data_IF_720810378321
#
_entry.id   IF_720810378321
#
_cell.length_a   1.000
_cell.length_b   1.000
_cell.length_c   1.000
_cell.angle_alpha   90.00
_cell.angle_beta   90.00
_cell.angle_gamma   90.00
#
_symmetry.space_group_name_H-M   'P 1'
#
loop_
_entity.id
_entity.type
_entity.pdbx_description
1 polymer ?
#
# COMPACT_ATOMS: atom_id res chain seq x y z
N UNK A 1 -41.53 -7.50 -70.90
CA UNK A 1 -41.93 -7.60 -69.53
C UNK A 1 -41.67 -9.46 -69.25
N UNK A 2 -40.07 -9.37 -68.33
CA UNK A 2 -39.72 -10.67 -67.39
C UNK A 2 -38.56 -11.04 -67.88
N UNK A 3 -38.73 -10.56 -65.97
CA UNK A 3 -36.95 -10.53 -65.56
C UNK A 3 -36.91 -11.92 -64.99
N UNK A 4 -35.43 -12.44 -65.57
CA UNK A 4 -34.58 -13.14 -65.19
C UNK A 4 -33.07 -13.04 -64.77
N UNK A 5 -32.49 -12.90 -63.58
CA UNK A 5 -31.29 -13.72 -62.79
C UNK A 5 -31.27 -13.03 -61.31
N UNK A 6 -31.88 -13.87 -60.82
CA UNK A 6 -31.10 -13.92 -58.82
C UNK A 6 -29.87 -15.26 -59.04
N UNK A 7 -28.46 -13.92 -58.92
CA UNK A 7 -27.63 -14.84 -58.61
C UNK A 7 -27.53 -15.83 -57.25
N UNK A 8 -27.85 -16.90 -56.91
CA UNK A 8 -27.36 -17.46 -55.53
C UNK A 8 -26.13 -18.12 -55.45
N UNK A 9 -25.50 -17.48 -54.78
CA UNK A 9 -24.29 -17.96 -54.44
C UNK A 9 -24.05 -19.19 -53.81
N UNK A 10 -23.24 -20.50 -54.05
CA UNK A 10 -23.32 -21.90 -53.82
C UNK A 10 -22.41 -21.35 -52.10
N UNK A 11 -22.49 -21.83 -51.64
CA UNK A 11 -22.53 -22.48 -49.92
C UNK A 11 -21.45 -23.22 -50.12
N UNK A 12 -20.53 -23.50 -49.67
CA UNK A 12 -19.24 -24.58 -49.73
C UNK A 12 -19.50 -24.92 -48.46
N UNK A 13 -20.00 -26.19 -48.17
CA UNK A 13 -19.99 -27.51 -46.98
C UNK A 13 -19.09 -27.89 -47.32
N UNK A 14 -17.84 -27.62 -46.63
CA UNK A 14 -16.95 -28.33 -45.80
C UNK A 14 -17.13 -29.64 -45.29
N UNK A 15 -16.97 -31.19 -45.60
CA UNK A 15 -17.13 -31.54 -45.14
C UNK A 15 -16.09 -32.23 -44.21
N UNK A 16 -16.32 -31.93 -42.83
CA UNK A 16 -15.56 -32.87 -41.73
C UNK A 16 -15.42 -33.88 -41.94
N UNK A 17 -14.21 -34.70 -41.88
CA UNK A 17 -14.01 -36.45 -42.31
C UNK A 17 -14.15 -36.50 -40.82
N UNK A 18 -15.68 -37.68 -40.50
CA UNK A 18 -15.49 -38.68 -39.34
C UNK A 18 -13.63 -39.21 -39.14
N UNK A 19 -13.05 -38.34 -38.15
CA UNK A 19 -12.17 -39.22 -37.37
C UNK A 19 -12.22 -39.82 -36.16
N UNK A 20 -12.17 -41.02 -36.10
CA UNK A 20 -12.34 -41.94 -35.10
C UNK A 20 -11.58 -40.87 -33.72
N UNK A 21 -12.66 -41.24 -32.56
CA UNK A 21 -12.69 -41.17 -31.43
C UNK A 21 -11.04 -41.75 -30.88
N UNK A 22 -10.64 -42.65 -31.36
CA UNK A 22 -9.18 -43.11 -31.03
C UNK A 22 -8.11 -41.75 -31.38
N UNK A 23 -8.39 -41.59 -32.94
CA UNK A 23 -7.97 -40.66 -33.29
C UNK A 23 -7.23 -39.20 -32.67
N UNK A 24 -8.32 -39.26 -32.24
CA UNK A 24 -8.90 -37.29 -31.40
C UNK A 24 -7.82 -37.09 -30.18
N UNK A 25 -8.22 -38.73 -29.72
CA UNK A 25 -7.32 -38.51 -27.74
C UNK A 25 -6.10 -39.23 -28.51
N UNK A 26 -5.91 -39.96 -29.25
CA UNK A 26 -4.13 -40.01 -29.85
C UNK A 26 -3.32 -38.79 -29.86
N UNK A 27 -4.06 -37.58 -31.33
CA UNK A 27 -3.40 -36.26 -31.18
C UNK A 27 -3.64 -35.34 -30.01
N UNK A 28 -4.83 -35.73 -29.35
CA UNK A 28 -4.99 -34.81 -27.80
C UNK A 28 -3.40 -34.68 -27.07
N UNK A 29 -3.11 -36.12 -26.83
CA UNK A 29 -2.04 -36.64 -25.85
C UNK A 29 -0.71 -36.45 -26.30
N UNK A 30 -0.72 -36.43 -28.18
CA UNK A 30 0.76 -35.72 -28.45
C UNK A 30 0.94 -34.12 -28.09
N UNK A 31 -0.65 -33.84 -28.65
CA UNK A 31 -0.40 -32.02 -28.15
C UNK A 31 0.01 -31.92 -26.98
N UNK A 32 -0.68 -32.55 -25.98
CA UNK A 32 -0.29 -32.28 -24.59
C UNK A 32 1.65 -32.70 -23.82
N UNK A 33 2.07 -33.25 -24.81
CA UNK A 33 3.35 -33.90 -24.72
C UNK A 33 4.22 -33.09 -24.94
N UNK A 34 3.76 -32.17 -26.32
CA UNK A 34 4.50 -31.27 -26.88
C UNK A 34 4.73 -30.13 -26.48
N UNK A 35 3.08 -29.46 -25.53
CA UNK A 35 2.88 -28.95 -24.56
C UNK A 35 4.07 -28.61 -23.31
N UNK A 36 3.80 -29.78 -22.76
CA UNK A 36 4.84 -30.03 -21.31
C UNK A 36 6.42 -29.78 -22.34
N UNK A 37 6.55 -30.77 -22.92
CA UNK A 37 7.69 -30.21 -23.30
C UNK A 37 8.87 -29.09 -23.84
N UNK A 38 8.04 -28.13 -24.56
CA UNK A 38 7.35 -27.00 -24.56
C UNK A 38 7.81 -25.75 -23.29
N UNK A 39 7.12 -26.36 -22.37
CA UNK A 39 6.95 -25.88 -20.83
C UNK A 39 8.48 -25.63 -20.37
N UNK A 40 8.69 -27.45 -20.49
CA UNK A 40 10.11 -27.41 -19.44
C UNK A 40 11.60 -26.62 -20.24
N UNK A 41 10.92 -26.61 -21.75
CA UNK A 41 12.31 -25.86 -22.29
C UNK A 41 12.40 -24.51 -21.97
N UNK A 42 10.87 -23.97 -21.97
CA UNK A 42 11.02 -22.78 -21.83
C UNK A 42 11.29 -22.09 -20.18
N UNK A 43 11.08 -23.01 -19.61
CA UNK A 43 11.57 -23.34 -17.55
C UNK A 43 12.94 -22.69 -17.47
N UNK A 44 13.79 -24.01 -18.10
CA UNK A 44 15.10 -23.82 -18.33
C UNK A 44 15.90 -23.14 -19.19
N UNK A 45 15.32 -22.81 -20.15
CA UNK A 45 15.82 -20.65 -20.34
C UNK A 45 15.91 -19.91 -19.71
N UNK A 46 14.29 -20.39 -18.91
CA UNK A 46 14.28 -18.69 -17.69
C UNK A 46 15.72 -18.78 -16.42
N UNK A 47 15.42 -20.29 -15.88
CA UNK A 47 16.78 -20.55 -15.00
C UNK A 47 18.07 -20.31 -15.26
N UNK A 48 18.65 -20.69 -16.51
CA UNK A 48 19.50 -20.21 -16.92
C UNK A 48 19.45 -18.55 -17.18
N UNK A 49 18.67 -17.79 -18.12
CA UNK A 49 18.50 -16.45 -17.85
C UNK A 49 18.94 -15.86 -16.47
N UNK A 50 18.07 -16.49 -15.77
CA UNK A 50 18.35 -15.87 -14.22
C UNK A 50 19.39 -15.98 -13.13
N UNK A 51 20.25 -17.38 -13.52
CA UNK A 51 21.66 -17.50 -13.12
C UNK A 51 22.64 -16.79 -13.49
N UNK A 52 22.43 -16.06 -15.11
CA UNK A 52 23.57 -15.38 -15.12
C UNK A 52 23.43 -13.99 -15.05
N UNK A 53 21.91 -13.48 -14.58
CA UNK A 53 21.92 -12.31 -14.06
C UNK A 53 22.43 -12.06 -12.74
N UNK A 54 22.31 -13.26 -11.88
CA UNK A 54 22.69 -13.24 -10.84
C UNK A 54 24.77 -13.18 -10.61
N UNK A 55 24.86 -14.66 -11.58
CA UNK A 55 26.48 -14.20 -11.56
C UNK A 55 27.15 -12.73 -12.40
N UNK A 56 26.30 -11.66 -13.27
CA UNK A 56 26.39 -10.55 -13.40
C UNK A 56 26.54 -10.10 -12.38
N UNK A 57 25.41 -9.79 -11.41
CA UNK A 57 25.39 -9.01 -10.38
C UNK A 57 26.55 -9.33 -9.44
N UNK A 58 26.63 -10.57 -8.95
CA UNK A 58 27.79 -11.21 -8.35
C UNK A 58 29.42 -10.51 -8.88
N UNK A 59 29.46 -10.50 -10.05
CA UNK A 59 30.62 -9.93 -10.55
C UNK A 59 30.95 -8.62 -10.16
N UNK A 60 29.67 -7.65 -10.14
CA UNK A 60 29.30 -6.17 -10.41
C UNK A 60 29.78 -5.93 -8.95
N UNK A 61 29.48 -6.78 -7.91
CA UNK A 61 29.94 -6.52 -6.60
C UNK A 61 30.92 -7.00 -6.03
N UNK A 62 31.66 -7.57 -6.79
CA UNK A 62 33.04 -8.50 -6.45
C UNK A 62 33.97 -6.61 -7.03
N UNK A 63 33.76 -6.39 -8.41
CA UNK A 63 34.28 -5.63 -9.11
C UNK A 63 33.91 -3.71 -8.14
N UNK A 64 32.72 -4.00 -7.38
CA UNK A 64 32.72 -2.53 -6.51
C UNK A 64 33.79 -2.84 -5.60
N UNK A 65 33.87 -4.05 -4.93
CA UNK A 65 34.51 -4.28 -3.96
C UNK A 65 36.35 -3.98 -4.00
N UNK A 66 36.87 -4.63 -4.65
CA UNK A 66 38.07 -4.38 -5.50
C UNK A 66 38.35 -2.51 -5.64
N UNK A 67 37.10 -2.23 -5.86
CA UNK A 67 37.34 -0.64 -6.59
C UNK A 67 37.44 0.06 -4.98
N UNK A 68 36.66 -0.59 -3.75
CA UNK A 68 36.70 0.11 -2.58
C UNK A 68 38.13 -0.25 -2.30
N UNK A 69 38.15 -0.93 -2.33
CA UNK A 69 39.67 -2.06 -1.56
C UNK A 69 40.82 -1.12 -1.97
N UNK A 70 41.21 -0.92 -3.49
CA UNK A 70 42.31 -0.08 -4.08
C UNK A 70 41.98 1.73 -3.73
N UNK A 71 40.30 1.70 -3.35
CA UNK A 71 40.24 3.46 -2.56
C UNK A 71 40.71 3.49 -1.13
N UNK A 72 40.58 2.06 -0.43
CA UNK A 72 41.39 2.00 0.59
C UNK A 72 42.95 2.09 1.03
N UNK A 73 43.11 1.40 0.12
CA UNK A 73 44.75 1.24 0.21
C UNK A 73 45.60 2.81 -0.72
N UNK A 74 45.09 3.15 -1.74
CA UNK A 74 45.40 4.73 -1.83
C UNK A 74 45.25 5.57 -0.94
N UNK A 75 44.27 5.36 0.54
CA UNK A 75 44.35 6.31 1.40
C UNK A 75 46.12 6.12 2.33
N UNK A 76 45.88 4.59 2.50
CA UNK A 76 47.11 4.52 3.26
C UNK A 76 47.99 4.97 2.30
N UNK A 77 48.41 5.16 1.51
CA UNK A 77 49.85 5.33 0.81
C UNK A 77 49.48 7.18 1.00
N UNK A 78 48.56 8.01 1.07
CA UNK A 78 48.90 9.32 1.29
C UNK A 78 49.11 9.85 2.51
N UNK A 79 49.06 8.49 3.86
CA UNK A 79 49.02 8.62 4.90
C UNK A 79 50.69 8.63 5.84
N UNK A 80 51.56 7.71 4.07
CA UNK A 80 52.47 7.62 4.39
C UNK A 80 53.63 8.93 4.50
N UNK A 81 52.90 9.75 3.64
CA UNK A 81 53.77 10.95 2.89
C UNK A 81 54.01 11.89 4.00
N UNK A 82 53.74 12.51 5.02
CA UNK A 82 53.25 13.36 5.92
C UNK A 82 54.13 13.05 6.91
N UNK A 83 55.56 13.81 7.14
CA UNK A 83 56.49 13.35 8.14
C UNK A 83 57.56 13.78 7.76
N UNK A 84 57.68 15.32 8.57
CA UNK A 84 59.30 15.81 8.14
C UNK A 84 60.33 15.27 9.07
N UNK A 85 61.57 14.60 8.83
CA UNK A 85 62.22 14.15 9.11
C UNK A 85 63.03 15.58 9.83
N UNK A 86 63.44 15.20 11.20
CA UNK A 86 64.41 16.08 12.39
C UNK A 86 65.75 15.19 12.48
N UNK A 87 66.76 16.12 12.22
CA UNK A 87 68.01 15.79 12.13
C UNK A 87 68.55 15.80 14.14
N UNK A 88 69.54 15.30 14.09
CA UNK A 88 69.98 14.69 15.83
C UNK A 88 70.85 15.92 16.08
N UNK A 89 71.24 16.42 17.13
CA UNK A 89 72.00 17.08 18.05
C UNK A 89 72.26 16.38 19.09
N UNK A 90 73.83 15.73 19.30
CA UNK A 90 74.25 15.13 20.93
C UNK A 90 74.32 16.17 22.03
N UNK A 91 74.74 15.72 23.07
CA UNK A 91 75.41 14.72 24.47
C UNK A 91 74.74 14.92 25.37
N UNK A 92 74.61 13.56 26.48
CA UNK A 92 75.44 13.59 27.01
C UNK A 92 75.05 12.21 28.16
N UNK A 93 75.88 11.50 28.98
CA UNK A 93 75.70 10.59 29.69
C UNK A 93 75.33 10.47 30.95
N UNK A 94 74.95 9.01 31.46
CA UNK A 94 75.67 8.23 32.68
C UNK A 94 74.17 7.37 32.58
N UNK A 95 74.32 6.11 32.75
CA UNK A 95 74.04 4.99 33.51
C UNK A 95 74.23 4.89 34.95
N UNK A 96 73.91 4.08 35.55
CA UNK A 96 72.88 2.74 35.07
C UNK A 96 72.07 2.06 36.52
N UNK A 97 71.03 1.68 37.01
CA UNK A 97 71.30 0.64 37.68
C UNK A 97 69.56 0.17 37.91
N UNK A 98 69.11 -1.36 37.51
CA UNK A 98 68.37 -2.23 37.97
C UNK A 98 68.63 -3.08 39.02
N UNK A 99 68.03 -3.93 40.07
CA UNK A 99 65.91 -4.25 39.91
C UNK A 99 65.33 -4.18 41.47
N UNK A 100 64.74 -5.31 41.84
CA UNK A 100 63.05 -5.26 41.51
C UNK A 100 63.18 -5.51 43.49
N UNK A 101 61.23 -5.44 43.41
CA UNK A 101 60.54 -6.40 44.25
C UNK A 101 59.37 -6.09 44.85
N UNK A 102 58.53 -7.03 45.66
CA UNK A 102 57.25 -7.51 45.30
C UNK A 102 56.28 -6.60 46.41
N UNK A 103 55.04 -7.31 46.59
CA UNK A 103 53.47 -6.58 46.97
C UNK A 103 53.84 -6.66 48.76
N UNK A 104 52.93 -6.04 49.15
CA UNK A 104 52.17 -6.37 50.94
C UNK A 104 50.81 -5.65 50.89
N UNK A 105 50.46 -6.21 51.25
CA UNK A 105 48.92 -6.09 52.06
C UNK A 105 49.16 -6.08 53.11
N UNK A 106 47.95 -4.67 53.19
CA UNK A 106 47.70 -4.24 54.82
C UNK A 106 46.52 -3.09 54.46
N UNK A 107 45.15 -3.75 55.53
CA UNK A 107 44.09 -3.29 56.06
C UNK A 107 44.29 -1.50 56.52
N UNK A 108 43.84 -0.79 56.46
CA UNK A 108 42.71 -0.38 57.42
C UNK A 108 41.57 1.08 57.34
N UNK A 109 40.82 1.21 57.85
CA UNK A 109 40.08 2.27 57.85
C UNK A 109 39.36 3.45 57.74
N UNK A 110 38.36 4.02 56.64
CA UNK A 110 37.90 5.00 57.16
C UNK A 110 37.86 5.92 58.52
N UNK A 111 37.88 6.82 58.45
CA UNK A 111 36.69 7.71 59.28
C UNK A 111 36.15 8.72 57.80
N UNK A 112 34.98 9.65 58.16
CA UNK A 112 34.49 10.35 57.75
C UNK A 112 34.73 11.39 57.50
N UNK A 113 35.06 12.16 56.51
CA UNK A 113 34.14 14.18 56.45
C UNK A 113 33.51 14.35 55.80
N UNK A 114 32.35 14.86 56.46
CA UNK A 114 31.45 15.89 55.93
C UNK A 114 32.14 17.22 55.15
N UNK A 115 31.42 17.83 54.16
CA UNK A 115 31.46 19.02 53.90
C UNK A 115 30.99 19.42 52.19
N UNK A 116 29.35 19.60 52.71
CA UNK A 116 28.97 20.83 51.48
C UNK A 116 29.45 21.16 50.28
N UNK A 117 28.64 20.83 49.59
CA UNK A 117 28.53 21.64 47.77
C UNK A 117 27.05 22.46 48.00
N UNK A 118 26.63 23.54 47.54
CA UNK A 118 25.83 23.97 47.20
C UNK A 118 25.40 24.09 45.96
N UNK A 119 23.84 24.29 45.89
CA UNK A 119 23.28 24.60 44.57
C UNK A 119 24.01 24.82 43.22
N UNK A 120 24.00 24.30 42.19
CA UNK A 120 23.11 24.22 40.97
C UNK A 120 22.12 23.59 40.18
N UNK A 121 20.94 23.63 40.45
CA UNK A 121 19.92 23.36 39.66
C UNK A 121 19.78 23.72 38.32
N UNK A 122 20.37 22.83 37.30
CA UNK A 122 19.77 22.59 36.35
C UNK A 122 18.73 21.69 35.62
N UNK A 123 17.06 21.97 35.65
CA UNK A 123 16.08 21.27 35.86
C UNK A 123 16.01 20.33 34.40
N UNK A 124 16.30 19.18 34.52
CA UNK A 124 15.92 18.11 33.18
C UNK A 124 14.50 17.80 33.22
N UNK A 125 13.68 18.38 32.58
CA UNK A 125 12.56 18.04 32.22
C UNK A 125 11.81 18.55 30.77
N UNK A 126 11.16 17.83 30.11
CA UNK A 126 10.20 16.91 30.54
C UNK A 126 9.79 15.81 28.79
N UNK A 127 10.83 14.52 28.59
CA UNK A 127 9.97 14.14 27.65
C UNK A 127 9.52 13.24 27.47
N UNK A 128 9.09 12.74 29.02
CA UNK A 128 7.97 11.44 29.22
C UNK A 128 6.93 11.95 28.82
N UNK A 129 6.29 13.18 29.60
CA UNK A 129 5.20 13.96 30.04
C UNK A 129 4.60 14.30 28.37
N UNK A 130 4.86 14.68 27.12
CA UNK A 130 4.81 14.92 26.24
C UNK A 130 4.04 13.66 25.65
N UNK A 131 4.42 12.54 25.63
CA UNK A 131 4.24 11.34 25.03
C UNK A 131 3.05 11.01 25.59
N UNK A 132 2.57 10.79 27.04
CA UNK A 132 1.31 10.79 27.38
C UNK A 132 0.17 11.63 27.41
N UNK A 133 0.47 12.78 26.62
CA UNK A 133 -0.32 13.73 26.56
C UNK A 133 -0.86 14.10 25.30
N UNK A 134 -0.13 13.63 24.30
CA UNK A 134 -0.61 12.99 22.92
C UNK A 134 -1.12 12.09 22.69
N UNK A 135 -1.03 10.86 23.45
CA UNK A 135 -1.52 9.67 23.37
C UNK A 135 -3.37 9.90 24.22
N UNK A 136 -3.44 10.35 25.07
CA UNK A 136 -4.46 10.55 25.79
C UNK A 136 -5.36 11.73 24.90
N UNK A 137 -4.94 12.55 24.21
CA UNK A 137 -5.88 13.47 23.49
C UNK A 137 -6.09 12.67 22.05
N UNK A 138 -5.49 11.61 21.52
CA UNK A 138 -5.48 11.02 20.59
C UNK A 138 -6.13 9.97 20.84
N UNK A 139 -6.72 9.35 22.11
CA UNK A 139 -7.51 8.09 22.31
C UNK A 139 -8.89 8.75 22.37
N UNK A 140 -9.04 10.59 23.22
CA UNK A 140 -10.18 11.09 23.39
C UNK A 140 -10.78 11.63 21.99
N UNK A 141 -9.76 11.38 21.09
CA UNK A 141 -10.54 11.81 20.00
C UNK A 141 -11.06 10.55 18.79
N UNK A 142 -10.10 9.12 18.69
CA UNK A 142 -10.81 7.87 18.62
C UNK A 142 -12.15 7.86 19.23
N UNK A 143 -12.57 7.68 20.66
CA UNK A 143 -13.24 7.87 21.50
C UNK A 143 -14.31 8.35 21.05
N UNK A 144 -15.06 9.46 20.73
CA UNK A 144 -15.22 10.36 20.05
C UNK A 144 -15.87 10.12 18.52
N UNK A 145 -15.14 9.19 17.17
CA UNK A 145 -15.18 8.88 16.53
C UNK A 145 -16.28 7.63 15.95
N UNK A 146 -16.03 6.69 16.99
CA UNK A 146 -16.18 5.11 16.96
C UNK A 146 -17.69 4.78 16.88
N UNK A 147 -18.52 5.87 17.89
CA UNK A 147 -19.95 6.06 17.60
C UNK A 147 -20.42 6.68 16.41
N UNK A 148 -20.24 7.17 16.14
CA UNK A 148 -20.17 7.92 14.71
C UNK A 148 -20.44 7.01 13.44
N UNK A 149 -19.04 6.01 13.35
CA UNK A 149 -18.76 4.58 12.89
C UNK A 149 -19.72 3.60 12.72
N UNK A 150 -20.01 3.67 14.11
CA UNK A 150 -21.11 2.30 13.86
C UNK A 150 -22.45 2.92 13.47
N UNK A 151 -23.21 4.16 13.71
CA UNK A 151 -23.68 4.49 13.12
C UNK A 151 -24.43 4.93 11.95
N UNK A 152 -23.24 4.47 11.17
CA UNK A 152 -22.82 4.14 9.45
C UNK A 152 -23.23 3.52 8.85
N UNK A 153 -23.02 2.14 9.37
CA UNK A 153 -22.96 1.07 9.42
C UNK A 153 -24.48 0.42 9.41
N UNK A 154 -25.18 0.27 8.30
CA UNK A 154 -26.23 -0.95 7.82
C UNK A 154 -27.10 -1.91 8.64
N UNK A 155 -27.76 -1.91 9.37
CA UNK A 155 -28.22 -3.14 9.76
C UNK A 155 -28.57 -4.24 9.12
N UNK A 156 -27.98 -4.84 9.54
CA UNK A 156 -27.94 -6.51 8.55
C UNK A 156 -29.59 -6.87 8.59
N UNK A 157 -31.05 -6.90 7.94
CA UNK A 157 -31.81 -6.61 7.47
C UNK A 157 -32.40 -7.76 6.70
N UNK A 158 -33.41 -8.81 6.76
CA UNK A 158 -34.42 -9.46 5.22
C UNK A 158 -35.31 -8.73 4.72
N UNK A 159 -35.55 -7.04 5.09
CA UNK A 159 -36.28 -6.27 4.18
C UNK A 159 -35.35 -6.10 3.02
N UNK A 160 -33.88 -5.85 3.09
CA UNK A 160 -32.96 -5.82 2.31
C UNK A 160 -32.97 -6.88 0.97
N UNK A 161 -32.75 -6.26 -0.77
CA UNK A 161 -32.03 -7.16 -1.43
C UNK A 161 -30.56 -7.38 -1.88
N UNK A 162 -30.24 -7.79 -2.63
CA UNK A 162 -28.90 -8.17 -2.88
C UNK A 162 -28.57 -6.90 -3.45
N UNK A 163 -27.17 -6.38 -2.97
CA UNK A 163 -26.80 -5.21 -3.60
C UNK A 163 -26.95 -3.92 -2.91
N UNK A 164 -27.81 -3.89 -2.04
CA UNK A 164 -28.53 -2.61 -1.23
C UNK A 164 -27.46 -2.45 -0.68
N UNK A 165 -26.71 -2.65 0.40
CA UNK A 165 -25.58 -2.52 1.63
C UNK A 165 -23.96 -2.25 1.02
N UNK A 166 -24.16 -2.48 -0.45
CA UNK A 166 -22.68 -2.20 -1.42
C UNK A 166 -22.44 -2.62 -2.30
N UNK A 167 -22.19 -2.24 -3.74
CA UNK A 167 -21.72 -2.45 -5.17
C UNK A 167 -20.65 -2.10 -5.02
N UNK A 168 -19.24 -2.64 -5.02
CA UNK A 168 -17.79 -1.76 -4.74
C UNK A 168 -17.30 -1.77 -6.45
N UNK A 169 -16.47 -0.76 -6.70
CA UNK A 169 -15.96 -1.18 -8.06
C UNK A 169 -14.58 -0.96 -7.93
N UNK A 170 -13.72 -2.16 -8.31
CA UNK A 170 -12.29 -1.65 -8.42
C UNK A 170 -11.52 -1.23 -9.70
N UNK A 171 -10.96 -0.57 -9.79
CA UNK A 171 -10.34 0.22 -11.08
C UNK A 171 -8.90 -0.64 -10.85
N UNK A 172 -8.22 -1.17 -11.65
CA UNK A 172 -6.77 -2.04 -11.36
C UNK A 172 -6.56 -3.25 -11.74
N UNK A 173 -5.33 -3.59 -11.93
CA UNK A 173 -5.17 -5.06 -12.20
C UNK A 173 -4.75 -5.15 -13.54
N UNK A 174 -2.98 -4.63 -13.91
CA UNK A 174 -2.31 -5.07 -14.71
C UNK A 174 -1.86 -6.47 -15.08
N UNK A 175 -0.98 -6.89 -16.01
CA UNK A 175 -0.53 -7.61 -16.01
C UNK A 175 0.38 -9.01 -15.32
N UNK A 176 1.05 -7.74 -14.93
CA UNK A 176 1.92 -7.99 -13.24
C UNK A 176 0.89 -7.90 -12.08
N UNK A 177 0.49 -6.82 -11.53
CA UNK A 177 -0.10 -6.61 -10.33
C UNK A 177 -1.60 -7.80 -10.30
N UNK A 178 -1.61 -8.50 -10.03
CA UNK A 178 -3.01 -9.45 -10.33
C UNK A 178 -3.66 -9.21 -8.56
N UNK A 179 -2.66 -9.20 -7.80
CA UNK A 179 -3.02 -9.60 -6.50
C UNK A 179 -3.23 -8.40 -5.32
N UNK A 180 -3.07 -7.05 -5.92
CA UNK A 180 -3.64 -5.94 -5.36
C UNK A 180 -5.08 -5.40 -5.71
N UNK A 181 -5.85 -5.59 -7.01
CA UNK A 181 -7.27 -5.50 -7.06
C UNK A 181 -7.41 -7.06 -6.32
N UNK A 182 -7.04 -8.09 -6.30
CA UNK A 182 -7.63 -9.32 -5.62
C UNK A 182 -8.33 -8.46 -4.12
N UNK A 183 -7.01 -7.86 -3.61
CA UNK A 183 -7.27 -7.86 -2.46
C UNK A 183 -7.82 -6.91 -1.76
N UNK A 184 -8.10 -5.65 -2.67
CA UNK A 184 -9.24 -4.69 -2.12
C UNK A 184 -10.26 -5.33 -2.61
N UNK A 185 -10.48 -6.18 -3.37
CA UNK A 185 -12.07 -6.15 -3.79
C UNK A 185 -12.31 -7.48 -2.60
N UNK A 186 -11.82 -8.56 -2.34
CA UNK A 186 -12.19 -9.08 -1.56
C UNK A 186 -12.57 -8.65 0.17
N UNK A 187 -11.71 -7.91 0.29
CA UNK A 187 -11.77 -6.78 1.69
C UNK A 187 -13.02 -6.03 1.46
N UNK A 188 -13.88 -6.09 0.17
CA UNK A 188 -14.70 -4.95 0.48
C UNK A 188 -15.85 -6.49 0.28
N UNK A 189 -15.53 -7.25 0.28
CA UNK A 189 -16.84 -8.28 0.54
C UNK A 189 -16.69 -8.75 1.87
N UNK A 190 -15.31 -8.94 2.30
CA UNK A 190 -15.13 -9.47 3.57
C UNK A 190 -15.77 -8.69 4.86
N UNK A 191 -15.23 -7.11 4.59
CA UNK A 191 -16.25 -6.01 5.52
C UNK A 191 -17.50 -6.29 5.17
N UNK A 192 -17.93 -5.92 4.59
CA UNK A 192 -19.79 -6.56 4.28
C UNK A 192 -20.48 -6.05 2.76
N UNK A 193 -19.58 -5.54 1.88
CA UNK A 193 -19.94 -5.70 0.46
C UNK A 193 -21.02 -6.57 -0.01
N UNK A 194 -22.10 -6.34 -0.43
CA UNK A 194 -22.69 -7.64 -1.32
C UNK A 194 -22.80 -7.92 -2.70
N UNK A 195 -21.38 -7.13 -3.09
CA UNK A 195 -21.07 -7.15 -4.68
C UNK A 195 -19.73 -6.19 -5.03
N UNK A 196 -18.59 -7.26 -5.36
CA UNK A 196 -17.55 -6.62 -5.50
C UNK A 196 -16.80 -6.52 -7.32
N UNK A 197 -16.77 -6.01 -7.51
CA UNK A 197 -16.50 -5.85 -9.29
C UNK A 197 -14.83 -5.42 -9.21
N UNK A 198 -14.24 -6.19 -10.20
CA UNK A 198 -12.91 -5.90 -10.44
C UNK A 198 -12.76 -5.69 -12.16
N UNK A 199 -12.55 -4.52 -12.61
CA UNK A 199 -12.42 -3.68 -14.18
C UNK A 199 -11.14 -3.90 -14.18
N UNK A 200 -10.49 -4.87 -14.65
CA UNK A 200 -9.00 -5.14 -15.37
C UNK A 200 -8.70 -5.43 -16.73
N UNK A 201 -7.17 -5.46 -16.60
CA UNK A 201 -6.51 -5.84 -18.26
C UNK A 201 -7.21 -7.17 -18.09
N UNK A 202 -7.06 -7.73 -19.36
CA UNK A 202 -7.83 -9.17 -20.42
C UNK A 202 -6.55 -10.14 -19.48
N UNK A 203 -5.62 -10.02 -19.09
CA UNK A 203 -4.29 -10.76 -19.02
C UNK A 203 -4.32 -10.52 -17.46
N UNK A 204 -4.82 -9.93 -16.45
CA UNK A 204 -5.21 -10.36 -15.42
C UNK A 204 -6.20 -11.09 -14.30
N UNK A 205 -7.51 -10.70 -15.39
CA UNK A 205 -8.47 -11.03 -15.32
C UNK A 205 -8.39 -12.79 -14.85
N UNK A 206 -7.82 -13.61 -15.56
CA UNK A 206 -8.27 -15.24 -15.36
C UNK A 206 -7.35 -15.34 -14.09
N UNK A 207 -6.53 -14.18 -13.91
CA UNK A 207 -5.54 -14.91 -12.71
C UNK A 207 -6.38 -14.28 -11.33
N UNK A 208 -7.42 -13.38 -11.87
CA UNK A 208 -7.91 -12.89 -10.45
C UNK A 208 -9.27 -13.83 -10.39
N UNK A 209 -9.89 -13.92 -11.24
CA UNK A 209 -11.12 -14.86 -11.25
C UNK A 209 -10.19 -16.79 -10.45
N UNK A 210 -9.39 -16.77 -10.23
CA UNK A 210 -9.09 -18.43 -9.86
C UNK A 210 -8.84 -18.04 -8.56
N UNK A 211 -8.63 -16.52 -7.67
CA UNK A 211 -8.36 -16.70 -6.61
C UNK A 211 -10.00 -16.66 -5.89
N UNK A 212 -11.25 -16.05 -6.46
CA UNK A 212 -12.00 -16.23 -5.44
C UNK A 212 -13.57 -16.23 -6.84
N UNK A 213 -14.15 -17.40 -6.32
CA UNK A 213 -15.28 -17.30 -7.10
C UNK A 213 -16.86 -16.59 -7.04
N UNK A 214 -16.23 -15.55 -5.61
CA UNK A 214 -17.07 -14.50 -5.30
C UNK A 214 -17.03 -13.24 -6.21
N UNK A 215 -15.79 -12.66 -6.76
CA UNK A 215 -15.68 -11.81 -7.26
C UNK A 215 -15.91 -11.84 -8.96
N UNK A 216 -16.99 -10.41 -9.25
CA UNK A 216 -17.15 -10.01 -10.84
C UNK A 216 -16.42 -9.69 -11.48
N UNK A 217 -15.35 -10.25 -12.28
CA UNK A 217 -14.45 -9.70 -12.82
C UNK A 217 -14.13 -9.54 -14.16
N UNK A 218 -14.22 -8.78 -14.68
CA UNK A 218 -14.37 -7.42 -15.71
C UNK A 218 -13.04 -7.32 -16.90
N UNK A 219 -12.36 -8.18 -17.57
CA UNK A 219 -11.62 -8.13 -18.81
C UNK A 219 -11.71 -7.00 -19.32
N UNK A 220 -11.81 -5.81 -19.12
CA UNK A 220 -11.75 -4.61 -20.10
C UNK A 220 -11.50 -3.43 -20.72
N UNK A 221 -10.61 -3.44 -19.11
CA UNK A 221 -9.18 -1.90 -18.81
C UNK A 221 -8.47 -1.66 -19.58
N UNK A 222 -8.56 -2.33 -20.48
CA UNK A 222 -7.07 -1.97 -21.69
C UNK A 222 -7.79 -2.57 -22.87
N UNK A 223 -9.32 -2.57 -23.17
CA UNK A 223 -10.21 -2.52 -24.03
C UNK A 223 -9.71 -1.01 -24.88
N UNK A 224 -10.12 -1.25 -26.60
CA UNK A 224 -10.69 0.50 -27.17
C UNK A 224 -11.65 1.30 -26.53
N UNK A 225 -12.68 0.18 -26.19
CA UNK A 225 -13.86 0.55 -25.66
C UNK A 225 -14.31 0.60 -24.40
N UNK A 226 -12.94 0.81 -23.22
CA UNK A 226 -13.16 0.08 -22.13
C UNK A 226 -14.02 0.98 -21.35
N UNK A 227 -13.95 2.74 -21.28
CA UNK A 227 -14.59 3.48 -20.81
C UNK A 227 -16.52 3.15 -21.27
N UNK A 228 -16.41 3.01 -22.26
CA UNK A 228 -18.26 2.98 -22.51
C UNK A 228 -18.31 1.25 -22.27
N UNK A 229 -17.43 0.54 -21.84
CA UNK A 229 -17.86 -0.99 -20.95
C UNK A 229 -17.80 -0.66 -19.48
N UNK A 230 -16.88 -0.33 -18.50
CA UNK A 230 -17.02 0.18 -17.36
C UNK A 230 -18.07 1.07 -17.26
N UNK A 231 -18.65 2.47 -17.66
CA UNK A 231 -19.93 3.17 -18.22
C UNK A 231 -20.69 2.62 -18.16
N UNK A 232 -21.25 1.43 -18.67
CA UNK A 232 -22.32 0.47 -18.39
C UNK A 232 -22.63 0.25 -16.75
N UNK A 233 -21.49 -0.21 -15.99
CA UNK A 233 -21.88 -0.30 -14.66
C UNK A 233 -21.89 0.73 -13.91
N UNK A 234 -21.37 1.97 -14.17
CA UNK A 234 -20.72 2.71 -12.76
C UNK A 234 -22.63 3.45 -12.47
N UNK A 235 -23.41 3.43 -13.01
CA UNK A 235 -25.24 3.45 -12.35
C UNK A 235 -25.17 2.96 -11.39
N UNK A 236 -24.36 1.25 -11.19
CA UNK A 236 -25.01 0.34 -10.09
C UNK A 236 -24.08 0.37 -9.63
N UNK A 237 -23.01 1.06 -9.29
CA UNK A 237 -22.06 1.14 -8.19
C UNK A 237 -22.35 2.27 -7.36
N UNK A 238 -22.35 1.78 -6.11
CA UNK A 238 -22.39 2.60 -4.78
C UNK A 238 -20.43 3.14 -4.37
N UNK A 239 -19.74 2.47 -4.27
CA UNK A 239 -18.42 3.10 -4.53
C UNK A 239 -17.50 3.03 -5.46
N UNK A 240 -16.34 3.75 -5.96
CA UNK A 240 -15.08 3.17 -6.93
C UNK A 240 -13.91 3.11 -6.15
N UNK A 241 -13.32 2.23 -6.14
CA UNK A 241 -11.85 2.04 -5.72
C UNK A 241 -10.76 1.94 -7.15
N UNK A 242 -10.13 3.07 -7.05
CA UNK A 242 -9.27 3.24 -8.32
C UNK A 242 -7.57 3.23 -7.85
N UNK A 243 -6.50 2.52 -8.58
CA UNK A 243 -5.18 2.40 -8.14
C UNK A 243 -4.28 0.92 -8.30
N UNK A 244 -5.40 0.07 -7.19
CA UNK A 244 -4.96 -1.39 -7.18
C UNK A 244 -4.00 -2.18 -7.99
N UNK A 245 -2.99 -2.11 -8.66
CA UNK A 245 -2.19 -2.75 -9.30
C UNK A 245 -2.67 -2.27 -10.92
N UNK A 246 -2.81 -0.98 -11.14
CA UNK A 246 -3.11 0.26 -12.36
C UNK A 246 -1.98 -0.34 -12.96
N UNK A 247 -0.75 -0.66 -12.62
CA UNK A 247 0.20 -0.03 -13.76
C UNK A 247 0.11 1.24 -14.52
N UNK A 248 1.00 1.64 -14.92
CA UNK A 248 1.16 3.08 -15.97
C UNK A 248 1.15 3.11 -17.15
N UNK A 249 0.43 2.02 -17.70
CA UNK A 249 0.35 2.42 -19.19
C UNK A 249 -0.19 3.46 -19.67
N UNK A 250 -0.06 4.12 -20.39
CA UNK A 250 -0.85 5.54 -21.07
C UNK A 250 -2.38 5.55 -21.53
N UNK A 251 -2.32 3.66 -22.11
CA UNK A 251 -4.21 3.73 -22.00
C UNK A 251 -5.25 3.33 -21.23
N UNK A 252 -4.13 2.69 -20.28
CA UNK A 252 -4.87 2.22 -18.63
C UNK A 252 -5.11 3.11 -17.95
N UNK A 253 -4.17 4.19 -17.94
CA UNK A 253 -4.22 5.60 -17.12
C UNK A 253 -5.34 6.56 -17.69
N UNK A 254 -5.36 6.73 -19.31
CA UNK A 254 -6.07 7.12 -19.76
C UNK A 254 -7.72 6.74 -19.77
N UNK A 255 -7.83 5.70 -19.82
CA UNK A 255 -9.07 4.80 -19.23
C UNK A 255 -9.39 5.15 -17.96
N UNK A 256 -8.56 4.71 -17.26
CA UNK A 256 -8.96 5.23 -15.74
C UNK A 256 -8.93 6.72 -15.19
N UNK A 257 -8.77 7.66 -15.89
CA UNK A 257 -8.78 9.27 -15.68
C UNK A 257 -10.34 9.53 -16.36
N UNK A 258 -10.78 9.00 -17.46
CA UNK A 258 -12.26 9.26 -17.84
C UNK A 258 -13.28 8.49 -17.09
N UNK A 259 -12.66 7.52 -16.36
CA UNK A 259 -13.54 6.26 -15.59
C UNK A 259 -13.74 6.97 -14.09
N UNK A 260 -12.87 7.87 -13.65
CA UNK A 260 -12.84 8.92 -12.69
C UNK A 260 -13.91 9.71 -12.67
N UNK A 261 -13.34 10.77 -14.25
CA UNK A 261 -14.75 12.04 -14.01
C UNK A 261 -15.65 11.96 -14.32
N UNK A 262 -16.48 10.45 -15.20
CA UNK A 262 -17.80 9.79 -14.77
C UNK A 262 -18.19 9.46 -13.82
N UNK A 263 -17.03 9.15 -12.66
CA UNK A 263 -17.88 8.20 -11.53
C UNK A 263 -18.18 10.03 -11.03
N UNK A 264 -17.35 10.94 -10.70
CA UNK A 264 -17.46 12.44 -10.47
C UNK A 264 -18.59 13.23 -10.42
N UNK A 265 -19.18 12.87 -11.82
CA UNK A 265 -20.27 13.94 -12.36
C UNK A 265 -21.52 12.70 -12.29
N UNK A 266 -21.66 11.47 -11.62
CA UNK A 266 -22.58 10.67 -10.95
C UNK A 266 -22.43 11.36 -9.62
N UNK A 267 -21.36 11.79 -8.56
CA UNK A 267 -21.34 11.59 -6.99
C UNK A 267 -21.28 10.20 -6.26
N UNK A 268 -20.54 9.14 -7.05
CA UNK A 268 -20.23 8.07 -6.78
C UNK A 268 -18.79 8.25 -5.70
N UNK A 269 -18.98 8.22 -4.20
CA UNK A 269 -17.64 8.16 -3.69
C UNK A 269 -16.19 7.49 -4.39
N UNK A 270 -14.69 8.04 -4.61
CA UNK A 270 -14.20 7.39 -5.00
C UNK A 270 -12.98 7.27 -4.58
N UNK A 271 -11.96 6.23 -4.17
CA UNK A 271 -11.23 5.63 -2.98
C UNK A 271 -10.08 5.98 -4.47
N UNK A 272 -8.91 6.88 -4.07
CA UNK A 272 -7.58 6.21 -4.93
C UNK A 272 -6.62 6.11 -4.00
N UNK A 273 -5.69 5.09 -4.76
CA UNK A 273 -4.90 4.25 -3.99
C UNK A 273 -3.63 4.15 -4.80
N UNK A 274 -2.18 3.50 -3.95
CA UNK A 274 -1.21 3.65 -4.73
C UNK A 274 -1.39 4.25 -6.64
N UNK A 275 -0.98 3.38 -7.71
CA UNK A 275 -0.69 3.76 -9.24
C UNK A 275 -2.19 5.04 -9.66
N UNK A 276 -3.18 4.61 -9.17
CA UNK A 276 -3.98 6.08 -8.91
C UNK A 276 -4.14 7.63 -8.42
N UNK A 277 -2.88 7.06 -7.40
CA UNK A 277 -2.44 8.61 -6.57
C UNK A 277 -1.38 8.96 -7.23
N UNK A 278 -0.46 8.41 -8.12
CA UNK A 278 0.36 8.65 -9.35
C UNK A 278 -0.41 9.51 -10.30
N UNK A 279 -1.33 8.98 -11.07
CA UNK A 279 -2.29 9.23 -11.89
C UNK A 279 -3.05 10.94 -11.32
N UNK A 280 -3.59 10.73 -9.75
CA UNK A 280 -3.98 12.22 -9.56
C UNK A 280 -2.25 13.42 -8.92
N UNK A 281 -1.28 12.73 -8.78
CA UNK A 281 -0.07 14.07 -8.91
C UNK A 281 0.40 14.92 -10.07
N UNK A 282 -0.08 13.52 -11.24
CA UNK A 282 -0.17 14.42 -12.70
C UNK A 282 -1.17 15.41 -13.20
N UNK A 283 -1.83 15.09 -12.68
CA UNK A 283 -3.09 15.97 -12.94
C UNK A 283 -4.06 15.50 -11.62
N UNK A 284 -3.92 16.71 -10.52
CA UNK A 284 -4.82 16.87 -9.44
C UNK A 284 -6.22 17.20 -9.78
N UNK A 285 -6.40 18.02 -10.81
CA UNK A 285 -7.45 18.37 -11.20
C UNK A 285 -8.85 17.15 -11.27
N UNK A 286 -8.39 16.21 -12.01
CA UNK A 286 -9.21 14.91 -11.85
C UNK A 286 -10.12 15.02 -10.26
N UNK A 287 -9.22 14.91 -9.18
CA UNK A 287 -10.27 14.93 -7.70
C UNK A 287 -10.60 16.21 -7.01
N UNK A 288 -9.62 17.18 -7.53
CA UNK A 288 -9.97 18.41 -6.85
C UNK A 288 -11.17 18.61 -6.94
N UNK A 289 -11.50 19.61 -5.69
CA UNK A 289 -13.04 20.16 -5.19
C UNK A 289 -13.98 18.85 -5.16
N UNK A 290 -13.24 17.54 -5.10
CA UNK A 290 -14.78 16.10 -4.90
C UNK A 290 -14.71 15.92 -3.67
N UNK A 291 -15.30 16.30 -2.73
CA UNK A 291 -15.16 16.27 -1.32
C UNK A 291 -15.85 14.48 -0.93
N UNK A 292 -16.32 13.80 -2.35
CA UNK A 292 -16.73 12.59 -2.05
C UNK A 292 -15.29 11.61 -2.58
N UNK A 293 -14.03 12.40 -2.64
CA UNK A 293 -12.65 11.91 -3.14
C UNK A 293 -12.13 11.60 -1.64
N UNK A 294 -11.43 10.24 -1.87
CA UNK A 294 -10.61 9.81 -0.39
C UNK A 294 -9.32 9.41 -0.97
N UNK A 295 -7.93 10.63 -0.72
CA UNK A 295 -6.77 10.21 -1.07
C UNK A 295 -6.12 9.18 -0.12
N UNK A 296 -5.25 7.89 -0.13
CA UNK A 296 -5.15 7.09 0.71
C UNK A 296 -3.34 7.04 0.76
N UNK A 297 -2.58 8.04 0.84
CA UNK A 297 -0.93 8.19 0.00
C UNK A 297 -0.39 7.53 0.86
N UNK A 298 0.50 6.52 1.31
CA UNK A 298 2.15 6.30 1.91
C UNK A 298 2.96 7.70 1.56
N UNK A 299 3.84 7.69 2.50
CA UNK A 299 4.71 9.25 2.76
C UNK A 299 5.20 9.45 0.90
N UNK A 300 5.97 8.30 0.43
CA UNK A 300 6.44 8.81 -0.70
C UNK A 300 5.39 9.29 -1.83
N UNK A 301 4.10 8.82 -1.82
CA UNK A 301 3.06 9.21 -2.45
C UNK A 301 2.77 10.39 -2.18
N UNK A 302 2.12 10.73 -0.70
CA UNK A 302 1.79 12.29 -0.25
C UNK A 302 2.88 13.34 -0.51
N UNK A 303 4.27 12.78 -0.51
CA UNK A 303 5.53 13.94 -0.73
C UNK A 303 4.70 13.80 -2.58
N UNK A 304 4.79 13.43 -3.34
CA UNK A 304 4.75 13.54 -4.69
C UNK A 304 3.51 14.89 -4.75
N UNK A 305 2.24 14.43 -4.35
CA UNK A 305 1.00 14.91 -4.18
C UNK A 305 1.16 16.31 -3.86
N UNK A 306 2.26 16.07 -2.78
CA UNK A 306 2.26 17.40 -1.80
C UNK A 306 2.92 18.65 -2.72
N UNK A 307 4.57 18.18 -3.39
CA UNK A 307 4.71 19.12 -4.49
C UNK A 307 4.06 19.55 -5.42
N UNK A 308 3.30 18.66 -6.12
CA UNK A 308 2.69 18.86 -7.55
C UNK A 308 1.18 20.09 -6.90
N UNK A 309 0.91 19.76 -5.98
CA UNK A 309 -0.03 20.74 -5.38
C UNK A 309 0.48 22.26 -5.34
N UNK A 310 1.69 22.22 -4.43
CA UNK A 310 2.12 23.23 -3.74
C UNK A 310 3.14 24.05 -4.68
N UNK A 311 3.94 23.36 -5.38
CA UNK A 311 4.81 23.62 -6.35
C UNK A 311 5.76 24.10 -5.60
N UNK A 312 6.20 23.54 -4.34
CA UNK A 312 7.37 23.21 -3.28
C UNK A 312 7.42 22.36 -2.69
N UNK A 313 8.89 21.49 -1.96
CA UNK A 313 9.08 20.55 -1.61
C UNK A 313 8.71 20.61 -0.36
N UNK A 314 8.00 19.25 0.32
CA UNK A 314 7.58 18.81 1.06
C UNK A 314 8.43 19.18 2.71
N UNK A 315 8.04 19.72 3.48
CA UNK A 315 8.87 20.46 4.68
C UNK A 315 7.73 19.20 5.75
N UNK A 316 9.06 17.98 6.14
CA UNK A 316 8.32 16.67 7.20
C UNK A 316 8.33 17.02 8.52
N UNK A 317 8.86 18.21 8.75
CA UNK A 317 8.52 18.77 10.25
C UNK A 317 6.98 18.24 11.23
N UNK A 318 6.07 18.67 10.58
CA UNK A 318 4.92 18.68 11.13
C UNK A 318 3.55 18.37 9.63
N UNK A 319 3.89 16.66 9.78
CA UNK A 319 2.58 16.16 8.41
C UNK A 319 1.78 16.30 8.81
N UNK A 320 0.96 16.68 10.23
CA UNK A 320 -0.22 16.55 10.45
C UNK A 320 -0.90 18.18 9.43
N UNK A 321 0.06 19.51 9.80
CA UNK A 321 -0.35 20.77 9.08
C UNK A 321 0.06 20.14 8.00
N UNK A 322 0.88 19.60 7.30
CA UNK A 322 0.94 19.31 5.72
C UNK A 322 -0.06 18.61 5.16
N UNK A 323 -0.56 17.95 6.14
CA UNK A 323 -1.83 16.88 5.27
C UNK A 323 -2.83 17.57 5.20
N UNK A 324 -3.06 18.55 6.48
CA UNK A 324 -4.16 19.32 6.20
C UNK A 324 -4.35 20.50 5.31
N UNK A 325 -3.19 21.05 4.92
CA UNK A 325 -2.48 21.68 4.19
C UNK A 325 -3.04 21.50 2.74
N UNK A 326 -2.69 20.14 2.31
CA UNK A 326 -3.01 19.55 0.96
C UNK A 326 -4.49 19.03 0.86
N UNK A 327 -5.33 18.65 1.72
CA UNK A 327 -6.21 18.43 2.01
C UNK A 327 -6.99 19.65 1.48
N UNK A 328 -6.62 20.93 2.08
CA UNK A 328 -7.17 22.61 1.77
C UNK A 328 -7.12 23.46 0.17
N UNK A 329 -6.04 22.76 -0.34
CA UNK A 329 -5.49 22.76 -1.36
C UNK A 329 -6.11 22.32 -2.45
N UNK A 330 -6.34 20.51 -2.44
CA UNK A 330 -7.59 19.82 -2.78
C UNK A 330 -8.79 20.22 -2.67
N UNK A 331 -9.33 21.03 -2.50
CA UNK A 331 -10.76 21.51 -1.65
C UNK A 331 -11.58 20.79 -1.40
N UNK A 332 -10.99 20.19 0.28
CA UNK A 332 -11.46 19.56 1.19
C UNK A 332 -11.82 18.14 0.89
N UNK A 333 -10.79 17.78 0.23
CA UNK A 333 -10.64 15.94 -0.17
C UNK A 333 -10.05 15.11 1.01
N UNK A 334 -10.68 14.39 1.23
CA UNK A 334 -10.23 13.70 2.45
C UNK A 334 -8.96 13.07 1.81
N UNK A 335 -7.63 13.14 2.71
CA UNK A 335 -6.99 12.36 2.86
C UNK A 335 -6.35 11.91 3.98
N UNK A 336 -5.64 10.59 3.84
CA UNK A 336 -5.49 9.19 4.83
C UNK A 336 -4.01 8.55 4.29
N UNK A 337 -2.84 9.29 5.24
CA UNK A 337 -1.34 10.15 5.37
C UNK A 337 -1.36 8.54 5.78
N UNK A 338 -0.73 7.28 5.71
CA UNK A 338 -0.64 6.10 6.07
C UNK A 338 0.92 6.51 6.47
N UNK A 339 1.01 5.75 7.82
CA UNK A 339 2.32 6.12 8.26
C UNK A 339 2.04 5.04 10.02
N UNK A 340 3.19 5.36 10.58
CA UNK A 340 3.24 4.83 11.88
C UNK A 340 1.86 5.16 12.64
N UNK A 341 1.53 6.32 12.98
CA UNK A 341 0.02 7.02 12.98
C UNK A 341 -0.26 7.24 11.56
N UNK A 342 -1.73 6.86 11.26
CA UNK A 342 -2.54 6.90 10.50
C UNK A 342 -3.18 8.60 10.57
N UNK A 343 -2.41 9.59 9.93
CA UNK A 343 -3.09 11.13 9.48
C UNK A 343 -4.29 10.93 9.20
N UNK A 344 -5.74 11.47 9.40
CA UNK A 344 -6.58 11.65 8.38
C UNK A 344 -7.41 13.33 8.87
N UNK A 345 -7.60 13.10 7.35
CA UNK A 345 -7.72 15.03 7.08
C UNK A 345 -8.76 15.17 6.31
N UNK A 346 -9.87 15.88 6.22
CA UNK A 346 -10.73 16.81 5.37
C UNK A 346 -10.83 18.16 4.93
N UNK A 347 -9.15 18.68 5.78
CA UNK A 347 -8.56 19.86 5.93
C UNK A 347 -9.57 20.97 6.57
N UNK A 348 -10.79 20.47 7.53
CA UNK A 348 -10.97 21.00 8.53
C UNK A 348 -10.69 20.53 9.78
N UNK A 349 -10.72 19.13 9.88
CA UNK A 349 -10.66 18.31 11.16
C UNK A 349 -9.23 17.45 10.46
N UNK A 350 -8.64 17.07 11.80
CA UNK A 350 -7.24 16.34 11.37
C UNK A 350 -7.61 15.32 12.76
N UNK A 351 -7.77 14.15 12.30
CA UNK A 351 -7.62 12.95 13.25
C UNK A 351 -6.63 12.24 13.44
N UNK A 352 -6.11 11.13 14.07
CA UNK A 352 -4.97 10.41 14.40
C UNK A 352 -5.76 9.06 15.15
N UNK A 353 -5.44 7.76 13.76
CA UNK A 353 -5.40 6.54 14.26
C UNK A 353 -4.45 5.92 14.79
N UNK A 354 -4.38 6.31 15.95
CA UNK A 354 -3.18 5.63 17.02
C UNK A 354 -3.70 4.15 17.37
N UNK A 355 -4.30 3.35 16.70
CA UNK A 355 -4.56 1.91 16.71
C UNK A 355 -3.66 1.11 16.90
N UNK A 356 -2.64 0.05 17.35
CA UNK A 356 -1.56 -0.23 17.02
C UNK A 356 -2.20 -1.38 16.11
N UNK A 357 -1.00 -1.32 15.56
CA UNK A 357 -0.88 -2.37 14.67
C UNK A 357 0.69 -3.02 14.49
N UNK A 358 1.43 -3.62 13.57
CA UNK A 358 2.22 -4.56 14.24
C UNK A 358 3.43 -3.92 13.22
N UNK A 359 4.62 -4.84 13.76
CA UNK A 359 5.93 -4.27 12.95
C UNK A 359 6.13 -4.58 11.32
N UNK A 360 4.97 -5.39 11.17
CA UNK A 360 4.95 -6.28 9.84
C UNK A 360 4.38 -5.64 9.00
N UNK A 361 4.96 -5.09 7.86
CA UNK A 361 4.24 -4.41 6.67
C UNK A 361 4.09 -5.56 5.64
N UNK A 362 3.17 -6.16 5.34
CA UNK A 362 2.42 -6.88 4.33
C UNK A 362 2.46 -5.70 2.74
N UNK A 363 2.79 -6.35 1.70
CA UNK A 363 2.87 -6.14 0.37
C UNK A 363 1.33 -5.19 0.21
N UNK A 364 -0.02 -6.07 0.59
CA UNK A 364 -1.31 -5.97 0.11
C UNK A 364 -2.02 -5.23 1.24
N UNK A 365 -1.28 -4.81 2.07
CA UNK A 365 -1.69 -3.60 3.36
C UNK A 365 -2.88 -2.43 2.93
N UNK A 366 -2.41 -1.93 1.89
CA UNK A 366 -2.69 -0.81 1.47
C UNK A 366 -4.06 -1.23 0.64
N UNK A 367 -4.20 -2.54 -0.05
CA UNK A 367 -5.35 -2.87 -0.86
C UNK A 367 -6.30 -2.73 0.17
N UNK A 368 -6.04 -4.02 1.25
CA UNK A 368 -6.99 -4.28 2.12
C UNK A 368 -7.97 -2.96 2.84
N UNK A 369 -7.12 -1.74 3.10
CA UNK A 369 -7.61 -0.28 3.46
C UNK A 369 -8.44 0.21 2.09
N UNK A 370 -7.55 0.21 1.10
CA UNK A 370 -8.68 0.45 0.56
C UNK A 370 -10.09 0.07 -0.45
N UNK A 371 -9.92 -1.19 -0.35
CA UNK A 371 -10.92 -2.31 0.21
C UNK A 371 -12.20 -1.98 0.46
N UNK A 372 -11.56 -1.87 1.96
CA UNK A 372 -12.66 -1.71 2.95
C UNK A 372 -13.27 -0.23 3.65
N UNK A 373 -12.23 0.67 2.64
CA UNK A 373 -12.63 2.19 2.71
C UNK A 373 -14.00 2.58 1.41
N UNK A 374 -13.39 1.99 0.45
CA UNK A 374 -14.94 1.73 0.01
C UNK A 374 -16.10 1.64 -0.05
N UNK A 375 -16.35 0.44 1.29
CA UNK A 375 -17.57 0.12 1.74
C UNK A 375 -17.72 0.87 2.51
N UNK A 376 -17.04 1.56 3.94
CA UNK A 376 -17.24 2.40 4.99
C UNK A 376 -17.33 3.67 4.10
N UNK A 377 -16.83 4.33 2.87
CA UNK A 377 -17.32 5.58 2.33
C UNK A 377 -18.86 5.63 1.44
N UNK A 378 -19.16 4.00 0.73
CA UNK A 378 -20.65 4.04 0.46
C UNK A 378 -21.77 4.37 1.87
N UNK A 379 -21.19 3.51 3.24
CA UNK A 379 -22.30 3.46 4.19
C UNK A 379 -22.08 4.98 4.71
N UNK A 380 -21.00 5.42 4.95
CA UNK A 380 -21.38 6.70 5.71
C UNK A 380 -21.61 7.84 5.06
N UNK A 381 -21.67 7.65 3.71
CA UNK A 381 -22.41 8.99 2.32
C UNK A 381 -23.83 8.84 1.98
N UNK A 382 -24.10 7.14 2.85
CA UNK A 382 -24.97 7.27 2.52
C UNK A 382 -26.43 7.13 3.44
N UNK A 383 -25.40 7.47 4.81
CA UNK A 383 -26.20 7.56 6.12
C UNK A 383 -26.86 9.12 6.60
N UNK A 384 -27.40 9.37 7.30
CA UNK A 384 -28.42 10.55 7.73
C UNK A 384 -27.04 11.49 8.15
N UNK A 385 -27.37 12.78 7.97
CA UNK A 385 -26.23 13.71 8.55
C UNK A 385 -26.32 13.86 10.22
N UNK A 386 -27.25 13.23 10.99
CA UNK A 386 -27.32 12.99 12.19
C UNK A 386 -26.58 12.22 12.61
N UNK A 387 -26.55 10.56 11.80
CA UNK A 387 -25.55 9.33 12.34
C UNK A 387 -23.91 9.81 12.36
N UNK A 388 -23.26 10.90 11.65
CA UNK A 388 -22.05 11.80 11.77
C UNK A 388 -22.32 12.75 12.46
N UNK A 389 -23.20 13.07 12.74
CA UNK A 389 -23.37 14.37 13.98
C UNK A 389 -22.56 15.99 13.31
N UNK A 390 -22.91 15.70 12.02
CA UNK A 390 -22.50 16.75 11.37
C UNK A 390 -21.08 16.75 10.43
N UNK A 391 -19.95 15.39 11.21
CA UNK A 391 -18.64 15.17 10.82
C UNK A 391 -18.71 14.84 9.76
N UNK A 392 -18.07 15.42 8.50
CA UNK A 392 -17.97 14.51 7.15
C UNK A 392 -17.68 13.13 6.91
N UNK A 393 -18.50 12.50 6.59
CA UNK A 393 -18.81 10.99 6.52
C UNK A 393 -17.30 10.05 5.38
N UNK A 394 -16.95 11.40 4.51
CA UNK A 394 -14.92 10.52 4.24
C UNK A 394 -14.15 10.40 5.37
N UNK A 395 -14.37 11.40 6.26
CA UNK A 395 -13.41 11.37 7.46
C UNK A 395 -14.03 10.32 8.53
N UNK A 396 -15.39 9.88 8.36
CA UNK A 396 -15.75 8.72 9.53
C UNK A 396 -15.24 7.79 8.71
N UNK A 397 -15.60 7.49 7.18
CA UNK A 397 -14.93 6.05 7.02
C UNK A 397 -13.93 5.79 6.83
N UNK A 398 -12.68 6.89 6.31
CA UNK A 398 -11.26 6.91 6.35
C UNK A 398 -11.20 6.20 7.98
N UNK A 399 -11.95 6.47 9.43
CA UNK A 399 -11.47 6.59 10.84
C UNK A 399 -11.81 4.67 10.49
N UNK A 400 -12.64 4.43 9.95
CA UNK A 400 -13.41 3.13 10.26
C UNK A 400 -12.20 2.12 9.72
N UNK A 401 -11.97 1.92 8.43
CA UNK A 401 -11.45 1.64 7.58
C UNK A 401 -9.52 1.14 7.78
N UNK A 402 -9.04 2.30 8.44
CA UNK A 402 -7.78 2.44 8.78
C UNK A 402 -7.91 1.84 10.25
N UNK A 403 -8.96 2.03 10.99
CA UNK A 403 -8.94 1.21 12.89
C UNK A 403 -9.17 -0.13 12.72
N UNK A 404 -10.11 -0.70 11.33
CA UNK A 404 -10.35 -2.05 10.83
C UNK A 404 -8.75 -2.66 10.07
N UNK A 405 -8.10 -2.29 9.39
CA UNK A 405 -6.88 -2.29 8.96
C UNK A 405 -5.69 -2.82 10.11
N UNK A 406 -5.36 -1.71 11.02
CA UNK A 406 -4.79 -1.72 12.21
C UNK A 406 -5.03 -2.88 12.94
N UNK A 407 -6.23 -3.18 13.29
CA UNK A 407 -6.86 -4.72 14.39
C UNK A 407 -6.57 -6.07 13.57
N UNK A 408 -6.84 -5.83 12.14
CA UNK A 408 -6.54 -6.90 11.00
C UNK A 408 -5.39 -7.43 11.67
N UNK A 409 -4.30 -6.29 11.20
CA UNK A 409 -2.67 -6.48 11.01
C UNK A 409 -2.01 -7.18 12.21
N UNK A 410 -2.32 -6.73 13.38
CA UNK A 410 -2.07 -6.87 14.84
C UNK A 410 -2.62 -8.11 15.18
N UNK A 411 -3.89 -8.52 15.01
CA UNK A 411 -4.16 -9.93 15.25
C UNK A 411 -3.97 -11.09 14.14
N UNK A 412 -3.35 -10.48 12.76
CA UNK A 412 -3.07 -11.64 12.05
C UNK A 412 -1.46 -11.80 12.46
N UNK A 413 -0.52 -10.60 13.10
CA UNK A 413 0.57 -10.10 13.64
C UNK A 413 0.77 -11.21 15.13
N UNK A 414 -0.23 -11.33 15.77
CA UNK A 414 -0.26 -11.72 16.81
C UNK A 414 -0.20 -13.48 16.92
N UNK A 415 -0.56 -13.93 15.88
CA UNK A 415 -0.81 -15.32 15.63
C UNK A 415 0.46 -15.89 15.02
N UNK A 416 0.78 -15.04 13.62
CA UNK A 416 1.81 -15.12 12.77
C UNK A 416 2.97 -14.94 12.83
N UNK A 417 3.27 -14.11 13.91
CA UNK A 417 4.32 -13.07 13.52
C UNK A 417 5.15 -12.28 12.63
N UNK A 418 5.91 -13.22 12.36
CA UNK A 418 7.23 -12.92 11.53
C UNK A 418 6.63 -13.03 9.69
N UNK A 419 5.64 -14.39 9.92
CA UNK A 419 5.36 -14.94 8.82
C UNK A 419 3.64 -14.41 8.12
N UNK A 420 3.66 -13.28 9.10
CA UNK A 420 2.08 -12.99 8.35
C UNK A 420 2.24 -12.40 7.18
N UNK A 421 1.35 -12.59 6.57
CA UNK A 421 0.77 -12.06 4.93
C UNK A 421 -0.29 -11.47 4.92
N UNK A 422 -0.88 -10.40 3.70
CA UNK A 422 -1.89 -9.61 3.80
C UNK A 422 -2.94 -11.09 3.39
N UNK A 423 -3.30 -12.10 3.20
CA UNK A 423 -4.17 -13.00 3.07
C UNK A 423 -4.52 -13.86 4.68
N UNK A 424 -3.64 -13.49 5.44
CA UNK A 424 -3.89 -13.78 6.57
C UNK A 424 -4.61 -12.68 7.15
N UNK A 425 -3.90 -11.37 7.00
CA UNK A 425 -4.91 -10.10 7.74
C UNK A 425 -6.54 -9.79 7.13
N UNK A 426 -6.54 -10.64 6.02
CA UNK A 426 -7.94 -10.70 5.70
C UNK A 426 -8.63 -11.25 6.05
N UNK A 427 -8.47 -12.68 6.62
CA UNK A 427 -8.82 -13.70 7.30
C UNK A 427 -9.66 -13.09 9.12
N UNK A 428 -8.36 -12.26 9.30
CA UNK A 428 -8.88 -10.82 10.26
C UNK A 428 -10.36 -10.31 10.26
N UNK A 429 -10.75 -9.76 9.54
CA UNK A 429 -10.97 -8.85 9.21
C UNK A 429 -13.33 -8.73 9.77
N UNK A 430 -13.29 -10.29 9.84
CA UNK A 430 -14.71 -10.39 10.83
C UNK A 430 -14.38 -10.05 11.86
N UNK A 431 -13.16 -10.83 12.42
CA UNK A 431 -12.93 -10.76 14.12
C UNK A 431 -13.04 -9.15 14.47
N UNK A 432 -12.09 -8.84 13.71
CA UNK A 432 -11.83 -7.30 13.91
C UNK A 432 -12.77 -6.56 13.97
N UNK A 433 -13.61 -6.68 12.44
CA UNK A 433 -14.68 -5.89 12.61
C UNK A 433 -16.03 -6.22 13.66
N UNK A 434 -16.32 -7.60 14.10
CA UNK A 434 -17.01 -7.40 15.35
C UNK A 434 -16.41 -6.45 16.32
N UNK A 435 -15.34 -6.38 17.12
CA UNK A 435 -14.66 -5.91 18.17
C UNK A 435 -14.88 -4.68 18.04
N UNK A 436 -14.62 -3.77 16.50
CA UNK A 436 -14.43 -2.90 16.49
C UNK A 436 -16.35 -2.00 16.90
N UNK A 437 -16.89 -2.51 15.99
CA UNK A 437 -18.50 -1.57 15.85
C UNK A 437 -19.42 -3.15 16.05
N UNK A 438 -19.47 -4.13 16.53
CA UNK A 438 -20.27 -4.52 16.53
C UNK A 438 -20.32 -5.04 17.99
N UNK A 439 -19.16 -4.84 19.06
CA UNK A 439 -18.76 -4.89 20.65
C UNK A 439 -19.36 -3.69 21.48
#
# INVERSE_FOLDING_TARGET
MASSSSSRAKRFKKRFTNLSLEKLMEKFLEQSLEAEENFYRLEEQRLQAEDLRRETEHSRELHMLQMLGQMFAGITRAAATQSPAVQPTRLSQSGPHIPPVRPSFGNHSHPAFEAEFANSSQQAAPVIERSFTLGRTAQRNMDSVLPLVKNTIPPLTSKKHKGQDGRIGVIGGCQEYTGAPYFAAISALKVGADLSHVFCTKDAATVIKSYSPELIVHPVLDSPNAVEEIEKWLPRLHSLVVGPGLGREDVILKAAKEVIEKSKSRGIPIVIDADGLWLIAKDPSLIQFYQRGILTPNFMEFTRLYEAMHHRPLDSTDLKSCAQQLSLAMGNVTIVLKGEEDIITDGNRVLSCIHSGSGRRCGGQGDLLSGSLGVFAHWAVSSTPDATKGMNPTLVAAFAATSLTRQCNRQAFDRHGRATTTSDMIQEICTAFRKLFES
#
